data_IF_728603715919
#
_entry.id   IF_728603715919
#
_cell.length_a   1.000
_cell.length_b   1.000
_cell.length_c   1.000
_cell.angle_alpha   90.00
_cell.angle_beta   90.00
_cell.angle_gamma   90.00
#
_symmetry.space_group_name_H-M   'P 1'
#
loop_
_entity.id
_entity.type
_entity.pdbx_description
1 polymer ?
#
# COMPACT_ATOMS: atom_id res chain seq x y z
N UNK A 1 4.61 32.93 27.43
CA UNK A 1 4.02 31.83 27.75
C UNK A 1 5.69 31.37 26.86
N UNK A 2 6.20 30.24 27.96
CA UNK A 2 6.90 28.68 27.28
C UNK A 2 6.32 28.13 26.49
N UNK A 3 6.39 27.78 25.35
CA UNK A 3 6.06 26.95 24.76
C UNK A 3 6.67 25.42 25.22
N UNK A 4 5.89 24.54 25.59
CA UNK A 4 6.40 23.30 25.80
C UNK A 4 7.48 22.83 24.86
N UNK A 5 8.32 22.82 24.86
CA UNK A 5 9.33 21.73 23.99
C UNK A 5 8.75 20.40 23.76
N UNK A 6 7.98 20.15 22.57
CA UNK A 6 7.24 18.48 22.62
C UNK A 6 8.73 17.61 22.78
N UNK A 7 8.82 17.11 23.57
CA UNK A 7 10.06 15.93 23.37
C UNK A 7 10.04 15.40 22.07
N UNK A 8 11.39 14.93 21.10
CA UNK A 8 10.92 14.20 19.62
C UNK A 8 10.73 13.25 20.30
N UNK A 9 9.56 12.41 19.41
CA UNK A 9 9.22 11.43 20.03
C UNK A 9 10.40 10.10 19.15
N UNK A 10 10.65 9.45 20.22
CA UNK A 10 11.68 7.93 19.86
C UNK A 10 11.53 7.64 18.44
N UNK A 11 12.29 6.48 17.70
CA UNK A 11 11.54 5.86 16.63
C UNK A 11 10.40 4.85 16.95
N UNK A 12 10.92 4.32 17.90
CA UNK A 12 9.60 2.99 18.61
C UNK A 12 8.49 3.82 18.64
N UNK A 13 8.11 5.00 19.06
CA UNK A 13 7.14 5.81 19.61
C UNK A 13 6.31 6.15 18.23
N UNK A 14 7.23 6.24 17.14
CA UNK A 14 6.62 6.43 15.94
C UNK A 14 6.32 5.52 15.09
N UNK A 15 7.17 4.48 14.85
CA UNK A 15 6.88 3.01 14.22
C UNK A 15 5.52 2.58 15.31
N UNK A 16 5.30 2.76 16.55
CA UNK A 16 4.09 2.56 17.13
C UNK A 16 2.82 3.03 16.57
N UNK A 17 2.87 4.57 16.69
CA UNK A 17 1.79 5.78 16.08
C UNK A 17 1.67 4.91 14.44
N UNK A 18 2.43 5.14 14.17
CA UNK A 18 2.18 4.64 12.64
C UNK A 18 1.55 3.33 12.23
N UNK A 19 1.72 2.52 13.45
CA UNK A 19 0.87 1.21 13.26
C UNK A 19 -0.20 1.23 13.99
N UNK A 20 -1.08 2.20 14.67
CA UNK A 20 -1.82 2.02 15.57
C UNK A 20 -1.61 1.63 16.90
N UNK A 21 -0.60 1.32 17.28
CA UNK A 21 -0.39 0.65 18.45
C UNK A 21 -0.51 2.06 19.84
N UNK A 22 0.06 3.32 19.77
CA UNK A 22 -0.41 4.65 19.97
C UNK A 22 -1.00 5.53 19.98
N UNK A 23 -1.59 6.11 20.54
CA UNK A 23 -2.90 7.19 20.03
C UNK A 23 -1.54 8.81 20.29
N UNK A 24 -1.91 9.47 19.33
CA UNK A 24 -1.68 10.62 19.39
C UNK A 24 -2.38 11.74 19.98
N UNK A 25 -2.74 12.52 21.01
CA UNK A 25 -4.02 13.44 20.61
C UNK A 25 -4.35 14.62 19.20
N UNK A 26 -5.43 14.46 19.01
CA UNK A 26 -5.66 14.86 17.73
C UNK A 26 -4.36 14.91 16.21
N UNK A 27 -3.81 13.54 16.10
CA UNK A 27 -3.36 12.75 15.04
C UNK A 27 -3.77 11.59 14.68
N UNK A 28 -3.90 11.76 13.23
CA UNK A 28 -4.02 10.24 12.64
C UNK A 28 -2.84 9.65 11.85
N UNK A 29 -2.29 8.97 12.02
CA UNK A 29 -1.30 8.39 11.68
C UNK A 29 -1.56 8.11 9.77
N UNK A 30 -1.25 8.40 8.87
CA UNK A 30 -1.15 7.96 7.52
C UNK A 30 -1.94 6.59 7.35
N UNK A 31 -0.94 5.60 7.91
CA UNK A 31 -1.40 4.22 7.56
C UNK A 31 -2.99 4.29 8.55
N UNK A 32 -2.94 4.56 9.43
CA UNK A 32 -4.77 3.94 10.38
C UNK A 32 -5.90 5.05 9.27
N UNK A 33 -5.71 5.84 8.78
CA UNK A 33 -6.29 6.80 7.82
C UNK A 33 -6.46 5.68 7.17
N UNK A 34 -5.63 5.46 6.18
CA UNK A 34 -5.54 4.15 5.04
C UNK A 34 -6.22 3.16 5.61
N UNK A 35 -6.55 2.58 6.41
CA UNK A 35 -7.06 1.08 6.78
C UNK A 35 -8.63 1.52 7.18
N UNK A 36 -8.95 3.23 7.94
CA UNK A 36 -10.25 3.25 8.30
C UNK A 36 -10.94 3.50 6.60
N UNK A 37 -10.11 4.17 5.75
CA UNK A 37 -10.84 4.37 4.32
C UNK A 37 -11.03 3.20 3.25
N UNK A 38 -9.78 2.07 3.80
CA UNK A 38 -10.36 0.81 2.98
C UNK A 38 -11.51 0.30 3.72
N UNK A 39 -11.64 0.39 5.46
CA UNK A 39 -12.77 -0.05 6.08
C UNK A 39 -14.53 0.51 5.76
N UNK A 40 -14.18 1.81 5.79
CA UNK A 40 -15.39 2.64 4.93
C UNK A 40 -16.03 2.24 3.88
N UNK A 41 -14.97 2.23 3.02
CA UNK A 41 -15.87 1.35 1.47
C UNK A 41 -16.01 0.48 1.44
N UNK A 42 -15.79 -0.44 2.60
CA UNK A 42 -16.00 -2.02 2.68
C UNK A 42 -17.56 -2.04 3.15
N UNK A 43 -17.87 -1.38 4.13
CA UNK A 43 -18.83 -0.84 4.82
C UNK A 43 -20.11 -0.69 4.01
N UNK A 44 -19.56 0.22 3.13
CA UNK A 44 -20.41 0.60 2.23
C UNK A 44 -21.21 0.05 0.81
N UNK A 45 -20.40 -1.12 1.43
CA UNK A 45 -20.63 -2.29 0.03
C UNK A 45 -19.82 -1.61 -1.69
N UNK A 46 -19.07 -1.00 -1.09
CA UNK A 46 -18.08 -0.35 -2.25
C UNK A 46 -16.84 -1.55 -2.43
N UNK A 47 -16.81 -3.02 -1.93
CA UNK A 47 -15.50 -3.71 -1.69
C UNK A 47 -14.98 -4.02 -3.00
N UNK A 48 -16.20 -4.47 -4.14
CA UNK A 48 -15.97 -4.91 -5.05
C UNK A 48 -15.47 -3.84 -6.58
N UNK A 49 -15.50 -2.66 -6.18
CA UNK A 49 -15.44 -1.58 -6.53
C UNK A 49 -13.52 -0.75 -6.90
N UNK A 50 -13.52 -0.19 -8.09
CA UNK A 50 -12.07 -0.08 -8.70
C UNK A 50 -11.58 1.01 -7.66
N UNK A 51 -12.80 1.72 -6.74
CA UNK A 51 -12.44 2.39 -5.29
C UNK A 51 -11.77 1.83 -4.16
N UNK A 52 -12.31 0.89 -4.12
CA UNK A 52 -11.69 0.11 -3.23
C UNK A 52 -9.70 -0.59 -3.66
N UNK A 53 -9.88 -1.04 -4.67
CA UNK A 53 -8.84 -1.40 -5.38
C UNK A 53 -7.64 -0.20 -5.43
N UNK A 54 -7.97 0.63 -5.50
CA UNK A 54 -7.32 1.90 -5.66
C UNK A 54 -6.79 2.41 -4.48
N UNK A 55 -7.49 2.15 -2.90
CA UNK A 55 -7.37 2.60 -1.63
C UNK A 55 -6.03 1.38 -0.97
N UNK A 56 -6.44 0.49 -1.55
CA UNK A 56 -5.29 -0.98 -1.35
C UNK A 56 -3.71 -0.72 -1.79
N UNK A 57 -3.82 0.21 -3.19
CA UNK A 57 -2.88 0.36 -4.12
C UNK A 57 -2.53 1.10 -3.63
N UNK A 58 -3.04 2.31 -2.86
CA UNK A 58 -2.87 3.63 -2.43
C UNK A 58 -1.83 3.20 -0.99
N UNK A 59 -2.27 2.46 -0.17
CA UNK A 59 -1.47 2.19 0.79
C UNK A 59 -0.33 1.51 0.75
N UNK A 60 -0.48 0.33 -0.44
CA UNK A 60 1.00 0.03 -1.06
C UNK A 60 2.23 0.43 -1.10
N UNK A 61 1.58 1.78 -2.10
CA UNK A 61 2.60 2.97 -2.20
C UNK A 61 2.80 4.18 -0.91
N UNK A 62 2.38 4.07 -0.15
CA UNK A 62 2.94 4.81 0.91
C UNK A 62 3.85 3.44 1.66
N UNK A 63 3.61 2.61 1.84
CA UNK A 63 4.46 2.10 2.40
C UNK A 63 5.28 1.61 1.88
N UNK A 64 5.60 1.32 0.70
CA UNK A 64 6.84 1.44 -0.34
C UNK A 64 7.68 2.11 -0.49
N UNK A 65 7.16 4.20 -0.17
CA UNK A 65 7.61 4.98 0.08
C UNK A 65 8.81 5.33 1.67
N UNK A 66 7.71 4.87 2.84
CA UNK A 66 8.49 4.24 3.95
C UNK A 66 10.00 3.38 3.88
N UNK A 67 9.02 2.40 2.88
CA UNK A 67 10.00 1.06 2.64
C UNK A 67 11.96 1.13 2.56
N UNK A 68 11.84 2.38 1.29
CA UNK A 68 12.33 2.91 0.44
C UNK A 68 13.11 4.34 1.13
N UNK A 69 12.34 4.89 1.81
CA UNK A 69 12.95 5.92 2.32
C UNK A 69 12.63 7.52 1.07
N UNK A 70 12.11 7.24 0.62
CA UNK A 70 11.95 8.12 -0.54
C UNK A 70 10.35 8.82 -1.14
N UNK A 71 10.14 10.07 -0.97
CA UNK A 71 8.78 10.75 -1.16
C UNK A 71 8.60 10.77 -2.67
N UNK A 72 9.83 11.21 -3.62
CA UNK A 72 9.64 11.34 -4.58
C UNK A 72 9.10 10.51 -5.69
N UNK A 73 8.16 11.32 -6.24
CA UNK A 73 8.03 10.15 -7.48
C UNK A 73 9.40 9.24 -9.06
N UNK A 74 10.29 10.04 -8.51
CA UNK A 74 11.47 9.30 -9.05
C UNK A 74 11.88 7.69 -8.76
N UNK A 75 11.68 7.33 -9.86
CA UNK A 75 12.09 5.26 -9.73
C UNK A 75 10.61 4.95 -8.60
N UNK A 76 9.41 5.69 -9.05
CA UNK A 76 7.77 5.13 -8.20
C UNK A 76 7.98 3.76 -8.61
N UNK A 77 7.57 3.20 -9.35
CA UNK A 77 7.49 2.13 -9.95
C UNK A 77 8.19 0.87 -9.36
N UNK A 78 10.38 1.20 -9.51
CA UNK A 78 11.38 0.64 -9.07
C UNK A 78 10.78 0.31 -7.75
N UNK A 79 10.88 1.34 -6.81
CA UNK A 79 10.43 1.02 -5.57
C UNK A 79 9.09 0.30 -5.33
N UNK A 80 7.96 0.60 -5.84
CA UNK A 80 6.98 -0.12 -5.39
C UNK A 80 7.09 -1.62 -6.44
N UNK A 81 8.17 -1.94 -6.69
CA UNK A 81 8.48 -3.39 -7.29
C UNK A 81 9.26 -4.32 -6.23
N UNK A 82 10.22 -3.35 -5.91
CA UNK A 82 11.13 -4.11 -4.55
C UNK A 82 10.37 -4.18 -3.40
N UNK A 83 9.25 -3.28 -3.14
CA UNK A 83 8.51 -3.78 -2.34
C UNK A 83 7.81 -4.70 -2.29
N UNK A 84 7.32 -4.68 -3.66
CA UNK A 84 6.31 -5.81 -3.69
C UNK A 84 6.85 -7.54 -3.42
N UNK A 85 7.58 -7.49 -4.02
CA UNK A 85 8.69 -8.56 -3.58
C UNK A 85 9.04 -8.84 -2.31
N UNK A 86 8.92 -8.09 -2.01
CA UNK A 86 10.06 -7.82 -0.24
C UNK A 86 9.00 -8.44 0.68
N UNK A 87 7.58 -7.91 0.56
CA UNK A 87 6.77 -7.69 1.49
C UNK A 87 4.96 -8.31 1.23
N UNK A 88 4.93 -8.57 -0.17
CA UNK A 88 3.78 -8.20 -1.26
C UNK A 88 3.63 -10.24 -1.05
N UNK A 89 2.75 -11.17 -0.56
CA UNK A 89 2.83 -12.29 -0.66
C UNK A 89 2.05 -12.43 -2.45
N UNK A 90 3.20 -12.49 -3.64
CA UNK A 90 2.91 -13.14 -4.92
C UNK A 90 3.78 -14.09 -5.29
N UNK A 91 3.02 -14.42 -6.51
CA UNK A 91 3.81 -15.40 -7.26
C UNK A 91 4.84 -14.03 -8.30
N UNK A 92 6.24 -13.97 -8.28
CA UNK A 92 7.27 -13.35 -8.74
C UNK A 92 6.82 -13.31 -9.88
N UNK A 93 6.47 -14.22 -10.63
CA UNK A 93 6.18 -13.69 -12.18
C UNK A 93 4.86 -12.81 -12.22
N UNK A 94 3.83 -12.78 -11.49
CA UNK A 94 2.66 -11.94 -11.27
C UNK A 94 2.71 -10.62 -11.18
N UNK A 95 4.53 -10.72 -10.77
CA UNK A 95 4.77 -8.89 -10.12
C UNK A 95 4.53 -7.66 -11.36
N UNK A 96 4.45 -8.08 -13.07
CA UNK A 96 4.20 -7.47 -13.85
C UNK A 96 2.64 -7.04 -14.62
N UNK A 97 1.97 -8.13 -13.75
CA UNK A 97 0.40 -8.29 -13.91
C UNK A 97 -0.15 -8.01 -12.82
N UNK A 98 0.63 -7.45 -11.61
CA UNK A 98 0.68 -6.44 -10.94
C UNK A 98 0.17 -4.85 -10.67
N UNK A 99 1.72 -4.74 -11.61
CA UNK A 99 2.02 -3.33 -11.84
C UNK A 99 0.73 -3.34 -12.90
N UNK A 100 0.51 -3.85 -14.30
CA UNK A 100 -0.11 -3.29 -15.00
C UNK A 100 -1.71 -3.21 -13.93
N UNK A 101 -2.38 -4.24 -13.38
CA UNK A 101 -3.72 -3.84 -12.40
C UNK A 101 -3.33 -2.46 -11.46
N UNK A 102 -2.25 -2.32 -10.84
CA UNK A 102 -2.32 -0.94 -10.72
C UNK A 102 -2.88 0.09 -11.44
N UNK A 103 -1.95 0.05 -12.62
CA UNK A 103 -2.10 1.40 -13.62
C UNK A 103 -3.69 1.40 -13.85
N UNK A 104 -4.31 -0.12 -14.08
CA UNK A 104 -5.62 -0.37 -14.29
C UNK A 104 -6.54 0.71 -13.50
N UNK A 105 -6.62 0.57 -12.16
CA UNK A 105 -6.96 1.04 -10.94
C UNK A 105 -6.60 2.14 -10.70
N UNK A 106 -5.22 2.96 -11.32
CA UNK A 106 -5.21 4.15 -11.15
C UNK A 106 -5.72 5.26 -12.39
N UNK A 107 -5.63 4.56 -13.72
CA UNK A 107 -5.72 5.44 -14.63
C UNK A 107 -6.83 5.08 -16.23
N UNK A 108 -7.38 3.98 -15.39
CA UNK A 108 -8.55 3.38 -16.13
C UNK A 108 -10.16 3.35 -15.72
N UNK A 109 -10.77 3.92 -16.51
CA UNK A 109 -12.51 3.74 -15.55
C UNK A 109 -12.75 2.42 -15.73
N UNK A 110 -12.39 1.69 -17.17
CA UNK A 110 -13.15 0.73 -16.86
C UNK A 110 -11.94 -0.46 -16.81
N UNK A 111 -11.12 -0.86 -16.20
CA UNK A 111 -9.84 -1.56 -15.28
C UNK A 111 -9.12 -2.18 -16.54
N UNK A 112 -8.68 -1.08 -17.57
CA UNK A 112 -7.82 -1.88 -18.74
C UNK A 112 -6.31 -1.36 -18.19
N UNK A 113 -5.32 -1.55 -18.89
CA UNK A 113 -4.15 -1.28 -19.22
C UNK A 113 -3.18 -1.78 -20.29
N UNK A 114 -2.51 -0.57 -20.79
CA UNK A 114 -1.46 -1.51 -21.79
C UNK A 114 -0.15 -2.09 -21.54
N UNK A 115 -0.21 -3.15 -21.95
CA UNK A 115 1.48 -3.84 -21.81
C UNK A 115 2.25 -3.35 -22.69
N UNK A 116 3.46 -2.80 -22.73
CA UNK A 116 4.05 -2.37 -23.35
C UNK A 116 5.08 -3.35 -24.04
N UNK A 117 5.31 -4.42 -23.14
CA UNK A 117 6.40 -5.80 -23.37
C UNK A 117 5.64 -6.21 -24.87
N UNK A 118 4.47 -6.75 -24.37
CA UNK A 118 3.37 -7.63 -24.90
C UNK A 118 2.86 -6.84 -26.34
N UNK A 119 2.87 -5.65 -26.24
CA UNK A 119 2.06 -4.41 -27.28
C UNK A 119 0.56 -4.83 -27.31
N UNK A 120 -0.11 -5.24 -26.11
CA UNK A 120 -1.63 -5.48 -26.07
C UNK A 120 -1.89 -4.68 -24.97
N UNK A 121 -3.40 -4.96 -24.88
CA UNK A 121 -4.05 -4.40 -24.11
C UNK A 121 -4.61 -5.68 -22.98
N UNK A 122 -4.67 -5.48 -21.52
CA UNK A 122 -4.91 -6.33 -20.53
C UNK A 122 -5.85 -5.70 -19.92
N UNK A 123 -7.00 -6.39 -19.50
CA UNK A 123 -8.52 -6.07 -18.64
C UNK A 123 -8.15 -6.78 -17.41
N UNK A 124 -9.18 -6.28 -16.72
CA UNK A 124 -8.68 -6.79 -15.06
C UNK A 124 -10.57 -7.12 -14.57
N UNK A 125 -11.18 -7.88 -14.45
CA UNK A 125 -12.14 -7.95 -13.77
C UNK A 125 -11.94 -7.75 -11.81
N UNK A 126 -12.64 -7.46 -10.93
CA UNK A 126 -13.28 -7.50 -9.49
C UNK A 126 -13.88 -8.35 -9.17
N UNK A 127 -13.85 -9.90 -8.51
CA UNK A 127 -14.64 -10.55 -7.99
C UNK A 127 -14.19 -10.69 -6.25
N UNK A 128 -14.57 -11.63 -5.63
CA UNK A 128 -14.96 -11.59 -4.38
C UNK A 128 -14.48 -13.31 -3.95
N UNK A 129 -14.02 -14.29 -5.01
CA UNK A 129 -14.07 -15.35 -4.86
C UNK A 129 -12.95 -15.95 -5.75
N UNK A 130 -12.27 -17.37 -5.51
CA UNK A 130 -11.14 -17.51 -5.88
C UNK A 130 -10.39 -17.38 -5.92
N UNK A 131 -8.92 -17.35 -6.30
CA UNK A 131 -7.45 -17.10 -6.00
C UNK A 131 -7.26 -15.64 -6.30
N UNK A 132 -5.99 -15.36 -5.49
CA UNK A 132 -5.79 -13.60 -5.45
C UNK A 132 -5.35 -13.24 -6.85
N UNK A 133 -4.98 -13.47 -7.90
CA UNK A 133 -5.48 -13.51 -9.43
C UNK A 133 -5.63 -14.32 -10.16
N UNK A 134 -6.10 -14.84 -10.91
CA UNK A 134 -6.40 -16.05 -11.60
C UNK A 134 -6.31 -15.45 -13.90
N UNK A 135 -6.19 -16.04 -14.45
CA UNK A 135 -5.87 -15.66 -15.35
C UNK A 135 -7.18 -16.80 -16.61
N UNK A 136 -8.09 -15.92 -17.18
CA UNK A 136 -9.04 -16.46 -17.88
C UNK A 136 -8.19 -16.37 -19.26
N UNK A 137 -6.86 -15.44 -19.52
CA UNK A 137 -6.53 -15.81 -20.99
C UNK A 137 -5.17 -15.01 -20.90
N UNK A 138 -4.37 -14.61 -21.76
CA UNK A 138 -2.92 -14.03 -21.53
C UNK A 138 -3.47 -12.36 -21.76
N UNK A 139 -4.76 -11.83 -21.78
CA UNK A 139 -5.23 -10.83 -21.67
C UNK A 139 -5.87 -10.08 -20.54
N UNK A 140 -6.67 -11.38 -20.11
CA UNK A 140 -7.92 -10.92 -19.26
C UNK A 140 -7.65 -11.91 -17.70
N UNK A 141 -7.59 -10.98 -16.72
CA UNK A 141 -7.24 -11.27 -15.52
C UNK A 141 -8.33 -11.19 -14.59
N UNK A 142 -8.92 -12.42 -13.75
CA UNK A 142 -9.86 -11.73 -12.23
C UNK A 142 -9.15 -11.47 -10.93
N UNK A 143 -9.20 -10.24 -10.55
CA UNK A 143 -8.78 -10.05 -9.04
C UNK A 143 -9.30 -10.32 -7.88
N UNK A 144 -9.00 -11.40 -6.91
CA UNK A 144 -10.09 -11.74 -5.68
C UNK A 144 -9.66 -10.60 -4.66
N UNK A 145 -10.50 -9.51 -4.21
CA UNK A 145 -10.39 -8.54 -3.45
C UNK A 145 -9.84 -8.76 -2.29
N UNK A 146 -10.62 -9.81 -1.64
CA UNK A 146 -10.51 -10.51 -0.41
C UNK A 146 -9.16 -11.03 -0.10
N UNK A 147 -8.63 -11.71 -0.62
CA UNK A 147 -7.27 -12.25 -0.93
C UNK A 147 -6.42 -11.09 -1.41
N UNK A 148 -6.54 -9.93 -1.74
CA UNK A 148 -5.97 -8.79 -1.76
C UNK A 148 -5.96 -8.08 -0.32
N UNK A 149 -7.28 -7.83 0.29
CA UNK A 149 -6.74 -7.23 1.47
C UNK A 149 -6.25 -8.05 2.02
N UNK A 150 -6.43 -9.37 2.25
CA UNK A 150 -5.53 -10.29 3.42
C UNK A 150 -4.19 -10.14 2.94
N UNK A 151 -3.63 -9.90 1.95
CA UNK A 151 -2.21 -10.10 1.37
C UNK A 151 -1.90 -8.42 1.82
N UNK A 152 -2.29 -7.13 1.89
CA UNK A 152 -2.31 -6.32 2.26
C UNK A 152 -1.70 -6.46 4.06
N UNK A 153 -2.86 -7.06 4.86
CA UNK A 153 -2.97 -7.27 6.31
C UNK A 153 -1.20 -7.91 6.21
N UNK A 154 -1.09 -8.78 5.11
CA UNK A 154 -0.18 -9.79 5.62
C UNK A 154 1.76 -8.96 5.69
N UNK A 155 1.46 -7.94 4.13
CA UNK A 155 2.11 -7.30 3.80
C UNK A 155 2.70 -6.13 4.73
N UNK A 156 1.41 -5.24 5.48
CA UNK A 156 2.16 -4.99 6.65
C UNK A 156 2.54 -5.42 8.14
N UNK A 157 2.10 -6.42 8.27
CA UNK A 157 2.49 -7.13 9.53
C UNK A 157 3.87 -7.51 9.28
N UNK A 158 4.36 -8.01 8.45
CA UNK A 158 5.65 -8.74 7.80
C UNK A 158 6.85 -7.24 7.79
N UNK A 159 6.32 -5.85 7.15
CA UNK A 159 6.66 -4.68 7.24
C UNK A 159 7.04 -4.27 8.69
N UNK A 160 6.12 -4.00 9.58
CA UNK A 160 6.62 -3.51 10.86
C UNK A 160 6.86 -4.78 11.38
N UNK A 161 7.19 -5.67 11.72
CA UNK A 161 8.20 -7.06 12.36
C UNK A 161 9.72 -6.88 11.56
N UNK A 162 9.66 -6.44 9.96
CA UNK A 162 11.12 -6.38 9.54
C UNK A 162 11.75 -5.10 10.24
N UNK A 163 10.71 -3.61 10.41
CA UNK A 163 10.88 -2.80 10.84
C UNK A 163 11.46 -2.51 12.19
N UNK A 164 11.10 -3.20 13.31
CA UNK A 164 11.19 -3.22 14.57
C UNK A 164 12.97 -3.57 14.59
N UNK A 165 13.35 -4.92 13.76
CA UNK A 165 14.48 -5.20 13.71
C UNK A 165 15.71 -4.28 12.96
N UNK A 166 15.68 -3.94 12.13
CA UNK A 166 16.08 -3.68 10.85
C UNK A 166 16.66 -2.18 11.24
N UNK A 167 17.50 -1.80 12.07
CA UNK A 167 17.94 -0.26 12.11
C UNK A 167 18.24 0.78 10.93
N UNK A 168 18.55 -0.08 9.77
CA UNK A 168 18.67 0.63 8.21
C UNK A 168 16.99 1.13 7.71
N UNK A 169 16.22 0.16 8.14
CA UNK A 169 14.45 0.39 7.76
C UNK A 169 13.76 1.45 8.61
N UNK A 170 14.45 1.38 9.91
CA UNK A 170 14.04 2.59 10.61
C UNK A 170 14.83 3.77 10.06
N UNK A 171 15.69 3.96 9.84
CA UNK A 171 16.50 5.34 9.25
C UNK A 171 15.76 5.30 8.05
N UNK A 172 14.97 4.47 7.04
CA UNK A 172 14.47 4.94 5.82
C UNK A 172 13.07 5.28 6.31
N UNK A 173 12.38 4.82 6.95
CA UNK A 173 11.11 5.13 7.73
C UNK A 173 11.07 6.91 8.63
N UNK A 174 12.02 7.09 9.44
CA UNK A 174 12.22 8.08 9.93
C UNK A 174 11.99 9.56 8.93
N UNK A 175 12.92 9.06 8.05
CA UNK A 175 13.31 9.95 6.90
C UNK A 175 11.97 10.36 5.85
N UNK A 176 10.75 9.72 5.86
CA UNK A 176 9.96 9.51 5.36
C UNK A 176 8.54 10.01 6.50
N UNK A 177 8.86 9.44 7.90
CA UNK A 177 8.00 9.66 8.80
C UNK A 177 8.24 11.64 8.84
N UNK A 178 9.58 12.06 8.86
CA UNK A 178 9.60 13.25 9.02
C UNK A 178 8.54 14.63 8.63
N UNK A 179 7.81 13.67 7.27
CA UNK A 179 7.57 14.42 6.29
C UNK A 179 5.93 14.43 5.58
N UNK A 180 5.64 13.11 6.41
CA UNK A 180 4.05 12.72 6.28
C UNK A 180 3.63 12.81 7.45
N UNK A 181 4.16 12.69 8.79
CA UNK A 181 4.39 11.54 9.56
C UNK A 181 2.79 11.61 10.82
N UNK A 182 1.88 12.55 10.21
CA UNK A 182 0.27 12.50 10.61
C UNK A 182 -0.39 13.47 10.16
N UNK A 183 -1.11 13.76 10.09
CA UNK A 183 -2.24 14.37 9.67
C UNK A 183 -3.03 15.10 11.08
N UNK A 184 -3.86 16.21 10.85
CA UNK A 184 -3.82 16.91 12.00
C UNK A 184 -5.65 16.60 11.71
N UNK A 185 -6.15 16.74 12.60
CA UNK A 185 -7.84 16.15 12.65
C UNK A 185 -7.83 17.42 12.55
#
# INVERSE_FOLDING_TARGET
>A
MKTKATEPLTTESKIDFFFGRTILEDKISPLSKALDEIENLKVSGSSTTQAYCMMLWATIEMLSRFYSGQLGNQQATKRLKNFLRDYFPHNREMTQVLLLFRNACMHSVVLHSFDPSGKKEVRFQIQNDGQFLESASRTKFSVNVNEFRMRLDRCINKYRDDLEQNKLLQVKFEKVFLKMGYLAQ
#
